data_IF_582348957381
#
_entry.id   IF_582348957381
#
_cell.length_a   1.000
_cell.length_b   1.000
_cell.length_c   1.000
_cell.angle_alpha   90.00
_cell.angle_beta   90.00
_cell.angle_gamma   90.00
#
_symmetry.space_group_name_H-M   'P 1'
#
loop_
_entity.id
_entity.type
_entity.pdbx_description
1 polymer ?
#
# COMPACT_ATOMS: atom_id res chain seq x y z
N UNK A 1 -3.25 12.04 -16.96
CA UNK A 1 -2.27 11.28 -16.44
C UNK A 1 -3.05 10.00 -15.44
N UNK A 2 -2.78 9.23 -15.19
CA UNK A 2 -4.11 8.32 -14.73
C UNK A 2 -3.40 8.06 -13.30
N UNK A 3 -3.75 7.42 -12.04
CA UNK A 3 -3.04 6.98 -10.66
C UNK A 3 -2.85 5.69 -11.21
N UNK A 4 -1.08 5.44 -11.03
CA UNK A 4 -0.20 3.97 -10.68
C UNK A 4 0.15 3.98 -9.61
N UNK A 5 -0.16 2.29 -8.77
CA UNK A 5 0.57 2.30 -7.85
C UNK A 5 1.38 0.80 -7.96
N UNK A 6 2.45 0.96 -7.63
CA UNK A 6 3.66 -0.76 -7.99
C UNK A 6 3.91 -0.64 -6.71
N UNK A 7 3.08 -1.65 -6.19
CA UNK A 7 3.75 -1.99 -4.60
C UNK A 7 4.63 -3.37 -4.76
N UNK A 8 5.39 -3.87 -4.09
CA UNK A 8 6.15 -5.18 -3.52
C UNK A 8 6.41 -4.52 -1.92
N UNK A 9 6.68 -6.28 -1.75
CA UNK A 9 7.14 -5.77 0.07
C UNK A 9 8.34 -5.28 -0.02
N UNK A 10 7.72 -3.97 0.97
CA UNK A 10 9.27 -3.04 1.68
C UNK A 10 9.73 -2.05 0.26
N UNK A 11 8.57 -2.18 -0.37
CA UNK A 11 8.60 -0.80 -1.34
C UNK A 11 7.32 -0.37 -1.69
N UNK A 12 6.97 0.89 -1.99
CA UNK A 12 5.44 1.08 -2.49
C UNK A 12 6.27 2.32 -3.55
N UNK A 13 5.69 2.69 -5.05
CA UNK A 13 6.07 3.40 -5.56
C UNK A 13 4.66 4.15 -6.18
N UNK A 14 4.49 5.31 -5.90
CA UNK A 14 2.56 5.87 -6.47
C UNK A 14 3.54 6.83 -7.36
N UNK A 15 2.54 6.95 -8.39
CA UNK A 15 2.68 8.29 -9.53
C UNK A 15 1.60 8.56 -10.07
N UNK A 16 1.48 10.07 -9.97
CA UNK A 16 0.02 10.91 -9.68
C UNK A 16 0.45 12.57 -10.28
N UNK A 17 -0.74 12.56 -10.64
CA UNK A 17 -0.27 14.30 -11.61
C UNK A 17 -0.31 15.32 -10.21
N UNK A 18 -0.97 15.03 -9.02
CA UNK A 18 -0.89 15.91 -7.59
C UNK A 18 0.69 16.35 -7.43
N UNK A 19 1.50 14.99 -7.76
CA UNK A 19 3.39 15.32 -6.68
C UNK A 19 3.95 15.89 -8.22
N UNK A 20 2.98 16.49 -9.20
CA UNK A 20 3.57 17.89 -9.88
C UNK A 20 3.51 19.27 -9.55
N UNK A 21 1.80 19.12 -8.90
CA UNK A 21 1.01 20.65 -9.07
C UNK A 21 1.29 21.22 -7.69
N UNK A 22 1.61 20.64 -6.66
CA UNK A 22 1.49 21.26 -5.24
C UNK A 22 2.53 20.95 -4.50
N UNK A 23 4.03 21.81 -4.76
CA UNK A 23 4.88 21.22 -4.09
C UNK A 23 5.38 21.61 -2.76
N UNK A 24 4.49 22.09 -2.23
CA UNK A 24 4.23 22.14 -0.43
C UNK A 24 3.97 20.94 0.34
N UNK A 25 3.16 20.09 -0.50
CA UNK A 25 2.12 18.69 0.06
C UNK A 25 3.11 17.58 0.16
N UNK A 26 4.10 17.77 -1.03
CA UNK A 26 4.83 16.85 -1.41
C UNK A 26 6.42 16.45 -0.32
N UNK A 27 6.31 17.69 0.00
CA UNK A 27 7.77 17.78 1.05
C UNK A 27 6.86 17.42 2.22
N UNK A 28 5.70 18.08 2.70
CA UNK A 28 4.79 17.30 3.87
C UNK A 28 4.89 15.97 3.35
N UNK A 29 4.48 15.32 2.56
CA UNK A 29 4.42 13.73 2.78
C UNK A 29 5.62 13.14 2.86
N UNK A 30 6.91 13.43 2.48
CA UNK A 30 8.06 12.92 2.56
C UNK A 30 8.35 12.99 3.92
N UNK A 31 8.24 13.90 4.73
CA UNK A 31 8.45 14.29 6.11
C UNK A 31 7.51 13.38 7.23
N UNK A 32 6.22 13.63 6.98
CA UNK A 32 5.53 12.90 7.36
C UNK A 32 5.38 10.82 7.34
N UNK A 33 6.13 10.43 6.23
CA UNK A 33 6.42 9.56 5.83
C UNK A 33 7.62 8.65 6.58
N UNK A 34 8.20 9.80 6.27
CA UNK A 34 10.00 9.46 7.00
C UNK A 34 10.03 9.65 8.65
N UNK A 35 9.21 10.29 9.23
CA UNK A 35 8.68 10.04 10.51
C UNK A 35 8.16 8.79 11.23
N UNK A 36 7.56 8.07 10.47
CA UNK A 36 6.97 6.97 10.61
C UNK A 36 8.33 5.24 11.00
N UNK A 37 7.83 5.05 12.84
CA UNK A 37 8.99 4.09 12.39
C UNK A 37 8.84 2.93 11.46
N UNK A 38 10.31 2.41 11.02
CA UNK A 38 10.48 1.67 10.32
C UNK A 38 9.47 1.98 8.41
N UNK A 39 9.73 3.16 8.31
CA UNK A 39 9.74 3.68 7.11
C UNK A 39 11.71 4.12 7.03
N UNK A 40 12.37 3.43 5.94
CA UNK A 40 13.98 3.88 6.19
C UNK A 40 14.15 5.05 5.00
N UNK A 41 12.95 5.25 4.09
CA UNK A 41 13.40 6.36 2.77
C UNK A 41 12.23 6.79 2.56
N UNK A 42 11.89 7.70 1.86
CA UNK A 42 10.75 8.32 1.23
C UNK A 42 11.20 9.47 0.28
N UNK A 43 11.18 9.22 -0.93
CA UNK A 43 11.67 9.98 -2.07
C UNK A 43 11.08 10.37 -3.69
N UNK A 44 10.99 11.69 -3.56
CA UNK A 44 10.12 12.56 -5.03
C UNK A 44 10.68 12.35 -5.82
N UNK A 45 10.37 11.83 -7.06
CA UNK A 45 10.88 12.54 -8.71
C UNK A 45 9.96 13.41 -8.95
N UNK A 46 10.31 14.60 -8.94
CA UNK A 46 8.81 15.62 -9.31
C UNK A 46 8.97 15.78 -10.82
N UNK A 47 9.79 15.34 -11.27
CA UNK A 47 9.95 15.18 -13.36
C UNK A 47 8.91 14.25 -13.22
N UNK A 48 8.96 13.19 -12.98
CA UNK A 48 7.92 11.82 -13.03
C UNK A 48 6.74 11.79 -12.99
N UNK A 49 6.33 12.79 -11.49
CA UNK A 49 5.33 12.87 -11.07
C UNK A 49 4.83 11.53 -9.81
N UNK A 50 6.29 11.18 -9.52
CA UNK A 50 6.03 9.89 -8.74
C UNK A 50 6.85 10.04 -6.59
N UNK A 51 6.09 9.05 -5.93
CA UNK A 51 6.93 8.96 -4.93
C UNK A 51 7.79 8.06 -4.34
N UNK A 52 8.53 7.76 -4.23
CA UNK A 52 9.04 5.96 -3.68
C UNK A 52 9.08 5.98 -2.08
N UNK A 53 8.17 4.93 -1.52
CA UNK A 53 8.79 4.63 0.08
C UNK A 53 9.24 3.23 -0.14
N UNK A 54 10.35 3.18 0.50
CA UNK A 54 11.31 1.93 1.46
C UNK A 54 10.89 2.03 3.30
N UNK A 55 10.12 0.94 3.13
CA UNK A 55 9.57 0.55 4.29
C UNK A 55 9.87 -0.86 4.84
N UNK A 56 9.77 -1.28 6.30
CA UNK A 56 9.91 -2.38 6.77
C UNK A 56 8.39 -3.26 6.30
N UNK A 57 8.18 -4.23 5.99
CA UNK A 57 7.22 -5.04 5.58
C UNK A 57 6.42 -5.86 6.81
N UNK A 58 7.01 -5.74 7.67
CA UNK A 58 6.71 -6.45 9.13
C UNK A 58 5.85 -5.21 10.00
N UNK A 59 6.14 -4.02 9.67
CA UNK A 59 5.52 -2.99 10.74
C UNK A 59 5.28 -2.01 10.03
N UNK A 60 4.75 -2.13 8.86
CA UNK A 60 3.48 -1.75 7.83
C UNK A 60 3.36 -1.86 6.78
N UNK A 61 2.04 -2.09 6.14
CA UNK A 61 1.16 -2.34 5.14
C UNK A 61 1.30 -0.61 4.10
N UNK A 62 1.01 -1.37 3.07
CA UNK A 62 1.38 -0.75 1.73
C UNK A 62 -0.29 -0.03 1.90
N UNK A 63 -1.42 -0.28 2.90
CA UNK A 63 -2.48 0.90 2.64
C UNK A 63 -2.49 1.79 3.57
N UNK A 64 -1.45 1.52 4.82
CA UNK A 64 -1.43 2.39 5.42
C UNK A 64 -0.69 3.35 4.97
N UNK A 65 0.43 3.25 4.09
CA UNK A 65 1.62 4.57 3.21
C UNK A 65 0.55 5.51 2.25
N UNK A 66 -0.48 4.27 1.74
CA UNK A 66 -1.55 4.89 0.91
C UNK A 66 -2.27 6.31 1.67
N UNK A 67 -2.60 5.37 2.91
CA UNK A 67 -3.69 6.47 3.83
C UNK A 67 -3.19 7.87 3.85
N UNK A 68 -1.61 7.58 4.46
CA UNK A 68 -0.88 9.14 4.47
C UNK A 68 -0.66 9.72 3.18
N UNK A 69 -0.78 9.96 2.02
CA UNK A 69 -0.64 9.94 1.29
C UNK A 69 -1.80 10.54 0.43
N UNK A 70 -3.18 9.98 0.98
CA UNK A 70 -4.45 10.50 0.61
C UNK A 70 -4.82 11.34 1.60
N UNK A 71 -4.18 11.61 3.06
CA UNK A 71 -5.08 12.24 4.05
C UNK A 71 -4.32 13.80 3.47
N UNK A 72 -3.02 13.68 2.65
CA UNK A 72 -2.44 14.97 2.20
C UNK A 72 -2.79 15.21 0.80
N UNK A 73 -3.97 14.85 0.14
CA UNK A 73 -3.92 14.78 -1.13
C UNK A 73 -3.31 14.53 -2.42
N UNK A 74 -2.18 13.81 -2.16
CA UNK A 74 -1.65 13.36 -3.07
C UNK A 74 -1.90 12.42 -3.82
N UNK A 75 -2.67 11.54 -3.22
CA UNK A 75 -3.72 10.70 -4.23
C UNK A 75 -5.25 10.55 -3.78
N UNK A 76 -6.00 10.66 -4.96
CA UNK A 76 -7.38 10.87 -5.52
C UNK A 76 -8.04 9.48 -5.05
N UNK A 77 -8.85 9.36 -4.38
CA UNK A 77 -9.76 8.53 -3.63
C UNK A 77 -10.80 7.16 -5.09
N UNK A 78 -10.41 8.04 -5.84
CA UNK A 78 -11.28 7.31 -7.10
C UNK A 78 -10.52 6.65 -7.81
N UNK A 79 -9.07 6.19 -7.25
CA UNK A 79 -8.21 4.64 -7.81
C UNK A 79 -8.10 3.81 -6.67
N UNK A 80 -8.90 2.86 -6.62
CA UNK A 80 -8.76 1.95 -5.40
C UNK A 80 -9.61 0.39 -6.21
N UNK A 81 -9.01 -0.08 -7.29
CA UNK A 81 -9.51 -1.41 -7.35
C UNK A 81 -8.98 -2.15 -6.59
N UNK A 82 -9.72 -3.09 -5.53
CA UNK A 82 -9.49 -3.88 -4.50
C UNK A 82 -9.52 -3.80 -2.76
N UNK A 83 -10.08 -4.52 -2.69
CA UNK A 83 -10.53 -4.96 -1.34
C UNK A 83 -9.62 -4.94 -0.24
N UNK A 84 -9.63 -3.79 0.84
CA UNK A 84 -9.02 -4.32 1.92
C UNK A 84 -9.51 -4.85 3.04
N UNK A 85 -8.45 -5.64 3.51
CA UNK A 85 -8.83 -6.42 4.83
C UNK A 85 -8.15 -5.92 5.68
N UNK A 86 -9.09 -5.77 6.58
CA UNK A 86 -8.52 -4.43 7.97
C UNK A 86 -7.79 -5.34 9.68
N UNK A 87 -7.71 -4.78 10.16
CA UNK A 87 -7.31 -4.90 11.72
C UNK A 87 -7.02 -3.51 12.40
N UNK A 88 -7.99 -2.76 13.18
CA UNK A 88 -7.64 -2.25 14.28
C UNK A 88 -8.25 -0.53 14.44
N UNK A 89 -9.27 -0.40 14.90
CA UNK A 89 -9.91 0.08 15.41
C UNK A 89 -9.59 2.02 15.23
N UNK A 90 -10.62 2.32 15.48
CA UNK A 90 -11.21 4.17 15.19
C UNK A 90 -10.87 5.15 13.64
N UNK A 91 -11.54 5.11 12.99
CA UNK A 91 -11.63 7.03 12.72
C UNK A 91 -13.36 6.56 12.34
N UNK A 92 -13.98 7.28 12.43
CA UNK A 92 -15.45 7.18 11.74
C UNK A 92 -16.23 7.62 10.64
N UNK A 93 -17.05 6.92 10.59
CA UNK A 93 -17.91 6.74 8.61
C UNK A 93 -16.98 5.65 7.96
N UNK A 94 -17.66 4.53 7.52
CA UNK A 94 -18.60 4.13 7.20
C UNK A 94 -19.60 4.95 5.90
N UNK A 95 -18.44 4.45 4.80
CA UNK A 95 -19.03 4.39 3.45
C UNK A 95 -19.85 3.29 3.39
N UNK A 96 -20.94 3.47 2.87
CA UNK A 96 -22.11 2.81 2.94
C UNK A 96 -21.93 1.55 1.86
N UNK A 97 -22.54 0.19 1.94
CA UNK A 97 -22.97 -0.93 1.32
C UNK A 97 -21.74 -1.77 0.27
N UNK A 98 -21.73 -2.53 0.31
CA UNK A 98 -22.22 -3.93 0.32
C UNK A 98 -21.94 -5.24 1.03
N UNK A 99 -22.78 -6.50 1.99
CA UNK A 99 -22.44 -6.96 2.15
C UNK A 99 -22.19 -8.54 0.99
N UNK A 100 -21.85 -9.08 0.73
CA UNK A 100 -21.25 -10.10 -0.40
C UNK A 100 -19.94 -10.83 -0.55
N UNK A 101 -20.00 -12.12 0.39
CA UNK A 101 -19.04 -13.16 -0.17
C UNK A 101 -17.67 -13.23 0.17
N UNK A 102 -16.88 -13.23 1.16
CA UNK A 102 -15.27 -14.41 1.35
C UNK A 102 -15.56 -15.19 0.23
N UNK A 103 -15.08 -15.73 -0.19
CA UNK A 103 -14.52 -17.21 -1.23
C UNK A 103 -13.35 -16.83 -1.34
N UNK A 104 -12.62 -18.12 -0.31
CA UNK A 104 -11.28 -18.19 -1.37
C UNK A 104 -10.45 -17.33 -1.47
N UNK A 105 -8.98 -17.77 -0.92
CA UNK A 105 -8.15 -18.68 -1.58
C UNK A 105 -7.08 -18.97 -0.10
N UNK A 106 -6.83 -19.85 -0.41
CA UNK A 106 -5.60 -21.27 0.61
C UNK A 106 -4.60 -21.20 -0.61
N UNK A 107 -3.55 -20.75 -0.79
CA UNK A 107 -2.42 -21.56 -1.44
C UNK A 107 -1.11 -20.80 -0.71
N UNK A 108 -0.40 -21.88 -0.44
CA UNK A 108 1.00 -22.30 -0.65
C UNK A 108 1.74 -21.80 1.03
N UNK A 109 1.60 -23.15 1.68
CA UNK A 109 2.94 -23.02 2.47
C UNK A 109 3.52 -25.28 1.50
N UNK A 110 4.62 -24.63 1.33
CA UNK A 110 5.58 -25.43 0.85
C UNK A 110 6.46 -25.80 1.79
N UNK A 111 7.19 -26.86 1.69
CA UNK A 111 8.02 -27.40 1.85
C UNK A 111 8.17 -29.06 1.89
N UNK A 112 9.41 -29.66 1.04
CA UNK A 112 9.17 -31.00 1.19
C UNK A 112 9.55 -32.09 2.33
N UNK A 113 8.90 -33.38 2.58
CA UNK A 113 9.35 -34.15 3.09
C UNK A 113 9.55 -35.44 2.37
N UNK A 114 10.44 -36.53 2.08
CA UNK A 114 10.25 -38.16 1.46
C UNK A 114 9.32 -38.80 2.35
N UNK A 115 8.98 -39.93 1.61
CA UNK A 115 9.60 -41.50 1.86
C UNK A 115 8.04 -42.10 1.14
N UNK A 116 9.03 -42.77 0.64
CA UNK A 116 7.76 -43.59 -0.62
C UNK A 116 7.62 -44.97 0.17
N UNK A 117 5.82 -45.53 -0.28
CA UNK A 117 5.39 -46.73 0.45
C UNK A 117 4.66 -47.24 -1.54
N UNK A 118 5.08 -48.14 -1.94
CA UNK A 118 4.52 -49.58 -2.91
C UNK A 118 3.53 -48.87 -3.44
N UNK A 119 3.19 -49.63 -4.97
CA UNK A 119 3.52 -51.10 -5.39
C UNK A 119 2.49 -52.04 -4.73
N UNK A 120 1.65 -51.70 -5.29
CA UNK A 120 0.43 -53.09 -5.10
C UNK A 120 -0.50 -52.91 -6.81
#
# INVERSE_FOLDING_TARGET
>A
MSLYIHHVPGRLRVRTQALRCKPGQIDEAVHRLTALEGVQAAAVNRHAGSITVHYDPKRHGHEELLDVLRDLGCVDASASTGPASGRGEIAGLFGRALIGAVAQTLAQRSVQTLVGVALR
#
